data_IF_637275981327
#
_entry.id   IF_637275981327
#
_cell.length_a   1.000
_cell.length_b   1.000
_cell.length_c   1.000
_cell.angle_alpha   90.00
_cell.angle_beta   90.00
_cell.angle_gamma   90.00
#
_symmetry.space_group_name_H-M   'P 1'
#
loop_
_entity.id
_entity.type
_entity.pdbx_description
1 polymer ?
#
# COMPACT_ATOMS: atom_id res chain seq x y z
N UNK A 1 -0.01 -16.93 11.37
CA UNK A 1 -0.29 -16.04 11.17
C UNK A 1 -1.42 -15.59 11.90
N UNK A 2 -1.45 -14.64 12.38
CA UNK A 2 -2.76 -14.40 13.74
C UNK A 2 -3.00 -12.05 13.36
N UNK A 3 -4.31 -11.78 12.89
CA UNK A 3 -4.57 -10.51 12.76
C UNK A 3 -4.49 -9.68 14.18
N UNK A 4 -3.68 -9.07 13.95
CA UNK A 4 -4.09 -7.43 15.55
C UNK A 4 -4.58 -6.31 14.56
N UNK A 5 -5.85 -6.25 14.82
CA UNK A 5 -6.42 -4.89 14.92
C UNK A 5 -5.79 -3.28 15.84
N UNK A 6 -5.63 -2.42 15.11
CA UNK A 6 -4.83 -1.25 15.31
C UNK A 6 -6.02 -0.50 16.33
N UNK A 7 -5.27 -0.19 17.32
CA UNK A 7 -6.21 0.59 19.23
C UNK A 7 -7.13 1.39 18.14
N UNK A 8 -8.40 1.25 18.77
CA UNK A 8 -9.25 2.49 18.08
C UNK A 8 -9.68 1.88 16.78
N UNK A 9 -9.62 1.05 15.84
CA UNK A 9 -9.96 0.62 14.66
C UNK A 9 -11.15 -0.34 14.64
N UNK A 10 -11.77 -0.95 14.38
CA UNK A 10 -13.00 -1.56 13.86
C UNK A 10 -13.17 -2.04 12.39
N UNK A 11 -13.27 -3.41 12.59
CA UNK A 11 -13.46 -4.26 11.12
C UNK A 11 -14.62 -3.77 10.23
N UNK A 12 -15.30 -3.85 9.26
CA UNK A 12 -15.83 -3.07 8.80
C UNK A 12 -17.01 -4.25 7.93
N UNK A 13 -18.12 -4.90 8.83
CA UNK A 13 -18.66 -6.33 8.48
C UNK A 13 -19.21 -6.48 7.04
N UNK A 14 -19.64 -5.09 5.96
CA UNK A 14 -19.98 -5.24 5.06
C UNK A 14 -18.97 -5.50 4.14
N UNK A 15 -17.50 -5.32 4.66
CA UNK A 15 -16.56 -5.88 3.37
C UNK A 15 -16.10 -7.41 3.56
N UNK A 16 -16.21 -8.16 2.39
CA UNK A 16 -16.09 -9.34 2.03
C UNK A 16 -14.90 -9.70 1.60
N UNK A 17 -14.35 -8.69 0.93
CA UNK A 17 -13.65 -8.23 0.02
C UNK A 17 -11.85 -8.73 0.89
N UNK A 18 -10.67 -9.82 0.25
CA UNK A 18 -9.42 -9.48 1.17
C UNK A 18 -8.87 -9.42 -0.72
N UNK A 19 -7.74 -8.25 -0.89
CA UNK A 19 -7.12 -8.95 -1.83
C UNK A 19 -5.12 -8.53 -1.07
N UNK A 20 -5.01 -9.76 -1.54
CA UNK A 20 -3.76 -10.16 -0.98
C UNK A 20 -2.71 -10.25 -1.90
N UNK A 21 -1.72 -9.25 -2.68
CA UNK A 21 -0.58 -9.83 -3.26
C UNK A 21 0.11 -11.41 -3.24
N UNK A 22 0.50 -11.90 -4.25
CA UNK A 22 1.22 -12.73 -3.97
C UNK A 22 2.78 -12.42 -4.71
N UNK A 23 4.10 -12.44 -3.76
CA UNK A 23 5.47 -12.62 -4.41
C UNK A 23 5.57 -12.74 -5.93
N UNK A 24 5.50 -11.74 -6.37
CA UNK A 24 5.85 -12.31 -8.11
C UNK A 24 6.78 -11.38 -8.85
N UNK A 25 6.86 -11.96 -9.80
CA UNK A 25 8.23 -11.16 -10.82
C UNK A 25 7.89 -9.79 -11.17
N UNK A 26 9.15 -9.15 -10.54
CA UNK A 26 9.19 -7.46 -10.41
C UNK A 26 8.01 -6.79 -9.83
N UNK A 27 7.77 -7.48 -8.95
CA UNK A 27 6.25 -6.85 -8.12
C UNK A 27 5.43 -6.37 -8.14
N UNK A 28 4.42 -6.84 -9.71
CA UNK A 28 3.75 -6.21 -9.63
C UNK A 28 2.39 -6.25 -9.06
N UNK A 29 1.88 -7.26 -8.05
CA UNK A 29 0.75 -7.15 -7.28
C UNK A 29 1.33 -6.52 -6.09
N UNK A 30 2.61 -6.37 -5.45
CA UNK A 30 2.66 -5.38 -4.64
C UNK A 30 2.43 -3.77 -5.19
N UNK A 31 3.23 -3.66 -5.71
CA UNK A 31 2.88 -2.34 -6.94
C UNK A 31 1.51 -1.62 -7.44
N UNK A 32 0.64 -2.87 -6.97
CA UNK A 32 -0.83 -2.87 -8.24
C UNK A 32 -1.35 -2.54 -6.94
N UNK A 33 -1.37 -3.06 -5.48
CA UNK A 33 -1.82 -2.95 -4.21
C UNK A 33 -1.23 -1.53 -3.93
N UNK A 34 -0.28 -0.98 -3.89
CA UNK A 34 0.23 0.36 -3.86
C UNK A 34 -0.49 1.45 -3.67
N UNK A 35 -0.78 1.38 -5.74
CA UNK A 35 -1.60 2.29 -6.12
C UNK A 35 -3.23 1.88 -5.45
N UNK A 36 -3.38 1.04 -5.58
CA UNK A 36 -5.26 0.87 -4.47
C UNK A 36 -5.06 1.50 -3.44
N UNK A 37 -3.99 1.33 -2.22
CA UNK A 37 -4.27 1.83 -1.01
C UNK A 37 -4.07 3.44 -1.19
N UNK A 38 -2.81 3.91 -2.30
CA UNK A 38 -2.48 5.30 -2.23
C UNK A 38 -3.96 5.92 -2.83
N UNK A 39 -4.46 5.67 -4.32
CA UNK A 39 -5.88 5.82 -4.53
C UNK A 39 -6.71 6.01 -4.24
N UNK A 40 -7.55 5.06 -3.41
CA UNK A 40 -8.54 5.08 -2.19
C UNK A 40 -8.13 5.74 -0.91
N UNK A 41 -7.30 6.43 -0.60
CA UNK A 41 -6.60 6.72 0.94
C UNK A 41 -7.16 5.82 1.70
N UNK A 42 -6.58 4.57 1.50
CA UNK A 42 -7.18 3.19 2.81
C UNK A 42 -6.19 3.35 3.88
N UNK A 43 -6.92 3.48 4.69
CA UNK A 43 -6.63 3.57 6.31
C UNK A 43 -6.00 2.37 6.64
N UNK A 44 -5.16 2.09 7.31
CA UNK A 44 -4.28 1.04 8.06
C UNK A 44 -5.21 1.01 9.44
N UNK A 45 -5.94 -0.81 9.31
CA UNK A 45 -6.58 -0.81 10.73
C UNK A 45 -6.56 -1.84 11.43
N UNK A 46 -4.79 -2.59 11.22
CA UNK A 46 -4.34 -3.60 11.51
C UNK A 46 -3.25 -4.14 10.95
N UNK A 47 -2.54 -5.43 11.25
CA UNK A 47 -1.23 -6.36 11.07
C UNK A 47 -1.48 -7.23 11.62
N UNK A 48 -0.65 -7.96 10.33
CA UNK A 48 -0.56 -9.46 10.35
C UNK A 48 0.75 -9.79 11.14
N UNK A 49 0.83 -10.96 12.21
CA UNK A 49 1.86 -10.93 12.91
C UNK A 49 2.38 -12.84 12.71
N UNK A 50 3.41 -12.92 12.52
CA UNK A 50 3.84 -14.69 11.98
C UNK A 50 5.56 -14.71 12.61
N UNK A 51 6.01 -15.75 12.88
CA UNK A 51 7.13 -15.99 13.45
C UNK A 51 7.78 -16.62 12.53
N UNK A 52 7.71 -16.65 11.25
CA UNK A 52 8.61 -17.03 10.54
C UNK A 52 8.48 -16.04 9.56
N UNK A 53 7.85 -14.47 9.49
CA UNK A 53 8.28 -13.18 8.96
C UNK A 53 9.91 -12.56 9.74
N UNK A 54 10.32 -12.34 8.90
CA UNK A 54 11.34 -11.43 9.03
C UNK A 54 10.96 -10.43 10.08
N UNK A 55 11.53 -10.23 11.42
CA UNK A 55 11.50 -8.96 11.97
C UNK A 55 12.01 -7.54 10.91
N UNK A 56 11.51 -6.54 10.97
CA UNK A 56 11.64 -5.28 9.87
C UNK A 56 11.14 -4.36 10.57
N UNK A 57 11.61 -3.21 10.18
CA UNK A 57 11.12 -1.67 10.13
C UNK A 57 11.52 -0.50 9.16
N UNK A 58 10.17 -0.23 8.91
CA UNK A 58 10.74 1.14 7.49
C UNK A 58 9.96 2.04 8.02
N UNK A 59 10.14 2.97 6.88
CA UNK A 59 9.06 4.19 7.23
C UNK A 59 7.55 4.34 6.27
N UNK A 60 7.03 5.49 6.74
CA UNK A 60 5.68 5.29 5.87
C UNK A 60 5.43 5.31 4.82
N UNK A 61 5.19 4.94 3.31
CA UNK A 61 5.35 5.02 2.49
C UNK A 61 4.30 5.82 1.44
N UNK A 62 2.80 5.99 1.81
CA UNK A 62 2.08 6.57 1.68
C UNK A 62 2.07 8.43 2.08
N UNK A 63 2.66 8.21 3.11
CA UNK A 63 2.27 10.39 4.13
C UNK A 63 3.84 10.77 3.81
N UNK A 64 3.80 12.53 3.63
CA UNK A 64 4.75 13.21 4.17
C UNK A 64 5.24 12.95 5.23
N UNK A 65 4.11 12.73 6.10
CA UNK A 65 4.07 12.97 8.06
C UNK A 65 4.74 12.78 8.25
N UNK A 66 5.81 12.96 9.59
CA UNK A 66 5.56 12.20 10.98
C UNK A 66 4.84 12.31 12.02
N UNK A 67 4.87 11.48 13.07
CA UNK A 67 5.23 10.06 12.92
C UNK A 67 5.52 8.48 12.12
N UNK A 68 6.47 8.23 11.45
CA UNK A 68 6.70 7.43 10.45
C UNK A 68 5.67 6.15 11.11
N UNK A 69 5.17 5.50 9.86
CA UNK A 69 4.60 4.49 10.28
C UNK A 69 5.38 3.04 9.52
N UNK A 70 5.81 2.18 9.81
CA UNK A 70 6.82 1.08 9.58
C UNK A 70 6.66 0.51 8.16
N UNK A 71 6.87 0.86 6.87
CA UNK A 71 7.06 -0.69 5.90
C UNK A 71 8.11 -1.20 5.36
N UNK A 72 7.75 -2.33 4.70
CA UNK A 72 9.02 -2.67 4.22
C UNK A 72 9.33 -2.91 2.74
N UNK A 73 10.52 -2.82 2.48
CA UNK A 73 11.18 -2.48 0.91
C UNK A 73 10.86 -4.08 -0.23
N UNK A 74 10.26 -3.49 -1.10
CA UNK A 74 10.62 -3.83 -2.98
C UNK A 74 10.00 -3.04 -3.74
N UNK A 75 10.74 -1.82 -3.71
CA UNK A 75 10.57 -1.02 -5.05
C UNK A 75 10.44 -1.67 -6.33
N UNK A 76 9.82 -1.92 -7.10
CA UNK A 76 10.04 -2.40 -8.15
C UNK A 76 9.69 -1.70 -9.64
N UNK A 77 10.37 -2.36 -10.92
CA UNK A 77 10.63 -1.67 -12.46
C UNK A 77 9.82 -1.73 -13.22
N UNK A 78 8.15 -2.40 -12.69
CA UNK A 78 7.46 -3.35 -13.58
C UNK A 78 6.38 -2.20 -13.17
N UNK A 79 6.53 -0.75 -13.21
CA UNK A 79 5.46 0.03 -13.20
C UNK A 79 4.06 0.19 -13.98
N UNK A 80 4.24 0.13 -15.14
CA UNK A 80 2.91 0.07 -16.34
C UNK A 80 2.11 -1.20 -16.21
N UNK A 81 3.09 -2.59 -15.65
CA UNK A 81 2.05 -3.54 -15.77
C UNK A 81 1.23 -3.94 -14.46
N UNK A 82 1.86 -2.81 -13.14
CA UNK A 82 1.00 -2.58 -11.66
C UNK A 82 -0.25 -2.00 -12.01
N UNK A 83 -0.52 -0.49 -12.87
CA UNK A 83 -1.22 0.22 -13.32
C UNK A 83 -2.36 -1.14 -13.88
N UNK A 84 -2.14 -1.65 -15.00
CA UNK A 84 -2.90 -2.97 -15.53
C UNK A 84 -3.22 -3.27 -14.40
N UNK A 85 -2.80 -4.59 -13.81
CA UNK A 85 -2.89 -5.01 -12.36
C UNK A 85 -4.34 -4.34 -11.32
N UNK A 86 -3.61 -3.44 -11.02
CA UNK A 86 -4.44 -2.14 -10.10
C UNK A 86 -6.50 -2.07 -10.64
N UNK A 87 -6.18 -1.68 -12.04
CA UNK A 87 -7.30 -1.39 -13.41
C UNK A 87 -7.76 -2.88 -13.08
N UNK A 88 -7.58 -3.93 -13.54
CA UNK A 88 -8.50 -5.28 -13.40
C UNK A 88 -8.97 -5.75 -12.32
N UNK A 89 -8.49 -5.24 -10.93
CA UNK A 89 -8.77 -5.58 -10.18
C UNK A 89 -9.75 -4.52 -9.47
N UNK A 90 -9.76 -3.44 -9.47
CA UNK A 90 -10.53 -2.24 -8.77
C UNK A 90 -11.82 -2.83 -10.18
N UNK A 91 -12.05 -3.36 -11.59
CA UNK A 91 -12.86 -3.78 -12.21
C UNK A 91 -13.49 -5.26 -12.03
N UNK A 92 -12.65 -6.31 -11.05
CA UNK A 92 -13.18 -7.50 -10.27
C UNK A 92 -13.91 -7.29 -8.99
N UNK A 93 -13.66 -6.18 -8.32
CA UNK A 93 -13.93 -6.22 -7.03
C UNK A 93 -15.55 -4.79 -6.91
N UNK A 94 -15.35 -4.23 -7.74
CA UNK A 94 -16.55 -3.13 -8.27
C UNK A 94 -16.10 -2.00 -7.92
N UNK A 95 -14.79 -1.91 -6.88
CA UNK A 95 -14.38 -0.03 -6.54
C UNK A 95 -14.46 0.75 -7.44
N UNK A 96 -15.74 1.40 -7.16
CA UNK A 96 -16.11 2.69 -8.37
C UNK A 96 -14.80 3.48 -8.49
N UNK A 97 -14.57 3.59 -9.69
CA UNK A 97 -13.33 4.73 -9.91
C UNK A 97 -13.81 6.25 -9.32
N UNK A 98 -15.31 6.42 -9.37
CA UNK A 98 -16.05 7.32 -9.30
C UNK A 98 -16.17 8.18 -8.30
N UNK A 99 -15.47 7.75 -7.14
CA UNK A 99 -15.29 8.11 -5.35
C UNK A 99 -13.42 8.63 -5.60
N UNK A 100 -12.65 8.21 -6.69
CA UNK A 100 -11.20 8.86 -6.79
C UNK A 100 -10.88 10.28 -6.91
N UNK A 101 -10.19 11.23 -5.38
CA UNK A 101 -10.53 12.90 -5.71
C UNK A 101 -9.31 13.48 -6.33
N UNK A 102 -9.44 12.45 -7.46
CA UNK A 102 -7.94 12.80 -8.51
C UNK A 102 -8.40 13.98 -9.25
N UNK A 103 -7.74 14.96 -9.92
CA UNK A 103 -8.59 16.17 -10.61
C UNK A 103 -7.68 15.96 -12.07
N UNK A 104 -7.70 14.72 -13.25
CA UNK A 104 -7.22 14.46 -13.98
C UNK A 104 -7.22 13.40 -14.38
N UNK A 105 -7.11 13.18 -15.50
CA UNK A 105 -7.22 12.16 -16.90
C UNK A 105 -6.00 11.02 -16.45
N UNK A 106 -6.14 10.22 -15.77
CA UNK A 106 -5.31 8.98 -15.73
C UNK A 106 -5.81 8.34 -14.13
N UNK A 107 -6.56 9.34 -13.25
CA UNK A 107 -7.32 8.57 -11.95
C UNK A 107 -6.41 7.49 -10.86
N UNK A 108 -5.38 6.91 -11.14
CA UNK A 108 -4.09 6.44 -10.22
C UNK A 108 -3.30 7.60 -9.27
N UNK A 109 -2.87 7.23 -8.50
CA UNK A 109 -2.30 8.07 -7.31
C UNK A 109 -1.23 7.27 -7.15
N UNK A 110 -0.11 7.54 -7.17
CA UNK A 110 1.29 6.60 -6.81
C UNK A 110 1.45 7.23 -5.39
N UNK A 111 1.89 6.29 -4.83
CA UNK A 111 2.35 6.48 -3.13
C UNK A 111 3.68 7.08 -3.22
N UNK A 112 4.08 7.63 -2.45
CA UNK A 112 4.71 9.14 -1.68
C UNK A 112 6.19 8.56 -2.19
N UNK A 113 6.64 7.19 -1.39
CA UNK A 113 7.79 6.50 -1.64
C UNK A 113 8.02 6.33 -3.31
N UNK A 114 7.33 6.28 -4.22
CA UNK A 114 7.90 6.13 -5.75
C UNK A 114 8.22 7.32 -6.20
N UNK A 115 8.11 8.61 -5.54
CA UNK A 115 9.16 9.76 -5.99
C UNK A 115 10.35 9.43 -5.47
N UNK A 116 10.64 8.48 -4.88
CA UNK A 116 12.35 8.64 -4.20
C UNK A 116 12.64 6.90 -4.22
N UNK A 117 13.82 6.83 -4.55
CA UNK A 117 14.62 5.62 -4.75
C UNK A 117 14.58 4.51 -3.94
N UNK A 118 14.61 5.25 -2.21
CA UNK A 118 15.06 4.59 -1.15
C UNK A 118 14.38 5.69 0.14
N UNK A 119 13.02 6.30 -0.20
CA UNK A 119 12.47 7.29 0.69
C UNK A 119 13.19 8.10 0.95
N UNK A 120 12.66 9.28 1.72
CA UNK A 120 13.14 10.24 2.21
C UNK A 120 14.35 9.96 2.90
N UNK A 121 15.69 11.05 2.84
CA UNK A 121 16.60 10.91 3.83
C UNK A 121 16.32 10.17 5.20
N UNK A 122 17.15 8.94 5.68
CA UNK A 122 17.04 8.59 7.13
C UNK A 122 17.35 10.06 7.74
N UNK A 123 16.18 10.41 8.89
CA UNK A 123 16.39 11.19 9.77
C UNK A 123 17.76 11.17 10.93
N UNK A 124 18.34 12.01 11.05
CA UNK A 124 19.52 12.37 11.09
C UNK A 124 19.42 12.71 12.80
N UNK A 125 18.77 12.79 13.21
CA UNK A 125 18.20 12.80 14.70
C UNK A 125 18.49 11.42 15.42
N UNK A 126 18.44 10.19 14.70
CA UNK A 126 18.14 8.96 15.04
C UNK A 126 20.00 8.49 15.32
N UNK A 127 20.85 9.33 14.53
CA UNK A 127 22.33 9.10 15.06
C UNK A 127 23.09 9.77 16.10
#
# INVERSE_FOLDING_TARGET
>A
MEFYLEEGKQLNPNCSTLILPALSIGNVGQLAVDLLISTLQAERIGYLDDPNVLPCVGNDAYSPSPPGKLALPLEGDNIPEAFCLAEATSKLTGLSQNEFPGNGAGKWTTPFSWQSVYGPPADMSIF
#
